data_IF_725000477109
#
_entry.id   IF_725000477109
#
_cell.length_a   1.000
_cell.length_b   1.000
_cell.length_c   1.000
_cell.angle_alpha   90.00
_cell.angle_beta   90.00
_cell.angle_gamma   90.00
#
_symmetry.space_group_name_H-M   'P 1'
#
loop_
_entity.id
_entity.type
_entity.pdbx_description
1 polymer ?
#
# COMPACT_ATOMS: atom_id res chain seq x y z
N UNK A 1 -8.57 1.61 -22.51
CA UNK A 1 -7.41 1.08 -23.25
C UNK A 1 -6.40 0.99 -22.43
N UNK A 2 -5.72 1.65 -22.15
CA UNK A 2 -4.03 1.85 -20.98
C UNK A 2 -4.84 0.64 -19.56
N UNK A 3 -6.01 1.10 -18.89
CA UNK A 3 -5.93 -0.03 -17.79
C UNK A 3 -5.74 -1.54 -18.22
N UNK A 4 -6.83 -1.68 -19.61
CA UNK A 4 -6.60 -2.97 -20.14
C UNK A 4 -5.47 -3.43 -20.33
N UNK A 5 -4.59 -2.61 -21.18
CA UNK A 5 -2.91 -3.06 -21.25
C UNK A 5 -2.37 -3.23 -20.30
N UNK A 6 -2.82 -2.58 -18.94
CA UNK A 6 -1.79 -2.61 -17.49
C UNK A 6 -2.52 -3.99 -17.05
N UNK A 7 -3.42 -4.31 -17.05
CA UNK A 7 -3.59 -5.62 -16.44
C UNK A 7 -3.30 -6.98 -17.58
N UNK A 8 -3.19 -6.63 -18.74
CA UNK A 8 -2.77 -7.89 -19.69
C UNK A 8 -0.81 -7.68 -19.67
N UNK A 9 -0.38 -6.64 -19.36
CA UNK A 9 0.95 -7.09 -18.95
C UNK A 9 1.31 -7.23 -17.44
N UNK A 10 0.61 -7.37 -16.93
CA UNK A 10 0.83 -7.38 -15.40
C UNK A 10 0.52 -8.91 -14.84
N UNK A 11 -0.60 -9.17 -15.79
CA UNK A 11 -0.54 -10.81 -15.65
C UNK A 11 0.48 -11.67 -16.31
N UNK A 12 1.05 -11.10 -17.62
CA UNK A 12 2.60 -11.92 -18.28
C UNK A 12 3.26 -12.29 -17.52
N UNK A 13 4.20 -12.98 -17.82
CA UNK A 13 5.33 -13.97 -17.06
C UNK A 13 6.26 -13.30 -17.79
N UNK A 14 6.98 -12.01 -17.17
CA UNK A 14 7.77 -11.24 -17.65
C UNK A 14 9.57 -11.10 -16.99
N UNK A 15 10.33 -11.90 -17.88
CA UNK A 15 11.63 -12.30 -16.71
C UNK A 15 12.17 -10.89 -16.18
N UNK A 16 11.87 -9.66 -16.65
CA UNK A 16 12.13 -8.32 -16.40
C UNK A 16 11.13 -7.45 -15.20
N UNK A 17 10.36 -8.33 -14.33
CA UNK A 17 9.01 -7.33 -14.25
C UNK A 17 9.58 -6.91 -12.95
N UNK A 18 10.42 -7.48 -12.13
CA UNK A 18 10.85 -6.31 -11.37
C UNK A 18 11.40 -5.20 -11.47
N UNK A 19 12.41 -5.50 -12.41
CA UNK A 19 13.05 -3.85 -13.07
C UNK A 19 11.94 -3.27 -13.89
N UNK A 20 10.84 -3.57 -14.24
CA UNK A 20 10.00 -2.70 -15.23
C UNK A 20 8.61 -2.13 -13.88
N UNK A 21 8.70 -2.78 -12.44
CA UNK A 21 7.93 -2.71 -11.54
C UNK A 21 8.49 -1.14 -10.69
N UNK A 22 9.60 -1.51 -10.61
CA UNK A 22 10.67 -0.66 -9.95
C UNK A 22 10.88 1.30 -10.60
N UNK A 23 11.22 0.96 -12.43
CA UNK A 23 11.02 1.87 -13.10
C UNK A 23 10.03 2.62 -13.24
N UNK A 24 8.43 2.08 -13.14
CA UNK A 24 7.83 2.91 -13.35
C UNK A 24 7.67 3.44 -12.32
N UNK A 25 7.46 2.47 -11.53
CA UNK A 25 7.10 3.22 -9.62
C UNK A 25 7.73 4.44 -9.72
N UNK A 26 8.74 4.68 -9.68
CA UNK A 26 9.68 6.07 -9.67
C UNK A 26 9.18 6.93 -10.69
N UNK A 27 8.30 6.40 -11.99
CA UNK A 27 8.02 6.90 -13.11
C UNK A 27 6.86 7.82 -12.85
N UNK A 28 6.24 7.16 -12.46
CA UNK A 28 4.81 7.37 -11.76
C UNK A 28 4.84 8.66 -10.78
N UNK A 29 5.74 8.85 -9.89
CA UNK A 29 5.85 9.98 -9.10
C UNK A 29 6.09 11.19 -9.54
N UNK A 30 7.15 10.92 -11.08
CA UNK A 30 7.12 11.84 -11.69
C UNK A 30 6.35 12.85 -12.37
N UNK A 31 5.77 11.89 -13.62
CA UNK A 31 4.29 11.79 -13.85
C UNK A 31 3.19 12.59 -12.69
N UNK A 32 3.54 12.08 -11.53
CA UNK A 32 1.75 12.46 -10.75
C UNK A 32 2.54 14.24 -9.83
N UNK A 33 3.97 14.45 -9.90
CA UNK A 33 4.30 15.77 -9.37
C UNK A 33 3.53 17.01 -11.20
N UNK A 34 4.01 16.33 -12.04
CA UNK A 34 4.11 17.26 -13.44
C UNK A 34 2.42 17.35 -13.98
N UNK A 35 1.42 16.52 -13.30
CA UNK A 35 0.36 16.77 -13.44
C UNK A 35 -0.59 17.04 -12.34
N UNK A 36 0.30 17.50 -10.55
CA UNK A 36 -0.26 18.06 -10.58
C UNK A 36 -0.17 19.52 -10.11
N UNK A 37 1.28 20.02 -10.88
CA UNK A 37 1.62 21.26 -11.22
C UNK A 37 0.91 21.55 -11.89
N UNK A 38 0.52 21.28 -13.31
CA UNK A 38 -0.09 21.52 -14.65
C UNK A 38 -1.06 21.78 -13.92
N UNK A 39 -2.03 21.28 -12.83
CA UNK A 39 -3.74 21.41 -12.74
C UNK A 39 -3.13 22.88 -11.80
N UNK A 40 -2.17 22.70 -10.88
CA UNK A 40 -2.60 23.94 -10.60
C UNK A 40 -2.10 25.56 -11.15
N UNK A 41 -1.49 24.98 -11.98
CA UNK A 41 -1.18 26.29 -12.87
C UNK A 41 -2.81 26.80 -13.69
N UNK A 42 -3.37 26.13 -13.77
CA UNK A 42 -4.80 26.02 -14.70
C UNK A 42 -5.83 26.49 -13.72
N UNK A 43 -4.95 27.04 -12.27
CA UNK A 43 -6.48 27.50 -11.65
C UNK A 43 -5.75 28.73 -11.60
N UNK A 44 -7.15 29.58 -11.79
CA UNK A 44 -7.04 31.02 -10.60
C UNK A 44 -6.77 31.37 -9.22
N UNK A 45 -6.50 31.41 -8.82
CA UNK A 45 -6.31 31.51 -7.20
C UNK A 45 -7.77 32.69 -6.79
N UNK A 46 -7.66 33.52 -7.38
CA UNK A 46 -8.80 34.51 -7.02
C UNK A 46 -10.11 34.30 -7.25
N UNK A 47 -10.56 33.23 -8.52
CA UNK A 47 -11.72 33.20 -8.79
C UNK A 47 -11.96 32.21 -7.56
N UNK A 48 -11.04 31.16 -7.51
CA UNK A 48 -11.25 29.95 -5.96
C UNK A 48 -11.70 30.43 -4.92
N UNK A 49 -10.89 31.40 -4.40
CA UNK A 49 -11.62 32.27 -2.96
C UNK A 49 -13.00 32.95 -2.77
N UNK A 50 -13.62 33.31 -4.28
CA UNK A 50 -15.24 34.14 -4.30
C UNK A 50 -16.08 33.12 -3.54
N UNK A 51 -16.82 33.88 -2.68
CA UNK A 51 -17.33 33.10 -1.58
C UNK A 51 -18.61 32.24 -2.15
N UNK A 52 -18.90 32.74 -3.59
CA UNK A 52 -20.10 31.92 -4.46
C UNK A 52 -19.39 30.15 -5.21
N UNK A 53 -18.03 30.18 -4.65
CA UNK A 53 -17.44 28.99 -4.64
C UNK A 53 -17.30 28.30 -3.46
N UNK A 54 -16.28 29.05 -2.08
CA UNK A 54 -16.21 28.47 -0.77
C UNK A 54 -17.46 27.77 -0.36
N UNK A 55 -18.73 29.02 -0.68
CA UNK A 55 -19.80 28.39 0.47
C UNK A 55 -20.28 26.71 -0.34
N UNK A 56 -20.90 26.85 -1.46
CA UNK A 56 -21.15 25.65 -2.01
C UNK A 56 -20.46 24.63 -2.08
N UNK A 57 -19.31 24.88 -2.32
CA UNK A 57 -18.13 23.85 -2.26
C UNK A 57 -17.67 23.26 -1.10
N UNK A 58 -18.00 23.81 -0.20
CA UNK A 58 -17.57 23.51 1.40
C UNK A 58 -18.78 22.26 1.66
N UNK A 59 -20.25 22.74 1.21
CA UNK A 59 -21.07 22.21 1.74
C UNK A 59 -21.31 20.46 0.94
N UNK A 60 -20.80 21.12 -0.35
CA UNK A 60 -21.62 19.67 -1.30
C UNK A 60 -19.77 18.86 -0.69
N UNK A 61 -18.28 19.45 -0.54
CA UNK A 61 -17.65 18.64 0.16
C UNK A 61 -17.77 17.58 1.35
N UNK A 62 -18.41 18.44 2.25
CA UNK A 62 -18.43 18.05 3.34
C UNK A 62 -19.73 17.04 3.47
N UNK A 63 -20.66 17.19 2.95
CA UNK A 63 -21.71 16.49 2.48
C UNK A 63 -21.11 15.04 1.61
N UNK A 64 -20.34 14.91 0.77
CA UNK A 64 -19.63 13.90 -0.05
C UNK A 64 -18.84 13.04 1.07
N UNK A 65 -18.31 13.76 1.98
CA UNK A 65 -16.95 13.29 2.60
C UNK A 65 -18.17 12.40 3.72
N UNK A 66 -19.32 13.03 4.81
CA UNK A 66 -19.62 12.43 5.66
C UNK A 66 -20.85 11.55 5.69
N UNK A 67 -21.79 11.97 4.42
CA UNK A 67 -22.92 11.26 4.36
C UNK A 67 -22.99 10.50 2.84
N UNK A 68 -22.28 11.23 1.86
CA UNK A 68 -22.35 10.39 0.50
C UNK A 68 -21.70 9.10 0.39
N UNK A 69 -20.29 9.49 1.08
CA UNK A 69 -19.51 8.25 0.88
C UNK A 69 -19.57 6.91 1.95
N UNK A 70 -19.91 7.02 2.82
CA UNK A 70 -20.65 6.08 4.19
C UNK A 70 -21.76 5.45 3.69
N UNK A 71 -22.63 6.02 3.09
CA UNK A 71 -23.83 5.42 2.35
C UNK A 71 -23.49 4.87 1.48
N UNK A 72 -22.64 5.02 0.22
CA UNK A 72 -22.10 4.41 -1.00
C UNK A 72 -21.47 2.89 -0.11
N UNK A 73 -20.64 3.49 0.69
CA UNK A 73 -19.67 1.78 1.23
C UNK A 73 -20.28 1.02 1.57
N UNK A 74 -21.43 1.57 3.03
CA UNK A 74 -22.16 0.38 3.96
C UNK A 74 -23.10 -0.05 2.22
N UNK A 75 -24.04 0.55 1.75
CA UNK A 75 -24.85 -0.01 0.88
C UNK A 75 -23.77 -1.26 -0.19
N UNK A 76 -22.65 -1.08 -0.67
CA UNK A 76 -22.21 -1.75 -1.74
C UNK A 76 -21.43 -2.94 -0.21
N UNK A 77 -20.93 -2.68 0.83
CA UNK A 77 -20.54 -3.18 1.79
C UNK A 77 -21.27 -4.58 2.62
N UNK A 78 -22.60 -4.19 2.60
CA UNK A 78 -23.47 -4.87 3.19
C UNK A 78 -23.77 -6.02 2.67
N UNK A 79 -22.95 -7.45 1.96
CA UNK A 79 -23.59 -8.66 1.46
C UNK A 79 -22.45 -8.90 1.70
N UNK A 80 -21.46 -8.54 2.20
CA UNK A 80 -19.69 -9.14 2.38
C UNK A 80 -19.61 -9.42 4.12
N UNK A 81 -20.12 -10.10 4.71
CA UNK A 81 -20.00 -10.23 6.31
C UNK A 81 -18.64 -10.10 6.92
N UNK A 82 -17.92 -10.48 6.39
CA UNK A 82 -16.49 -10.16 6.34
C UNK A 82 -15.57 -9.00 7.32
N UNK A 83 -16.26 -7.82 6.73
CA UNK A 83 -15.66 -6.14 7.02
C UNK A 83 -16.35 -6.21 8.29
N UNK A 84 -15.63 -6.09 9.27
CA UNK A 84 -16.03 -5.41 10.75
C UNK A 84 -16.46 -3.79 10.28
N UNK A 85 -17.49 -3.43 11.68
CA UNK A 85 -18.17 -2.23 10.97
C UNK A 85 -17.47 -0.86 10.99
N UNK A 86 -15.77 -1.21 12.11
CA UNK A 86 -14.58 -0.18 11.74
C UNK A 86 -13.89 -0.65 10.31
N UNK A 87 -13.93 -1.18 10.01
CA UNK A 87 -12.94 -1.57 8.50
C UNK A 87 -14.02 -0.63 7.58
N UNK A 88 -15.21 -1.01 7.77
CA UNK A 88 -16.53 -0.44 6.94
C UNK A 88 -15.82 1.29 6.93
N UNK A 89 -16.03 1.49 7.95
CA UNK A 89 -16.38 3.23 7.95
C UNK A 89 -14.42 3.54 8.16
N UNK A 90 -13.39 3.10 7.59
CA UNK A 90 -12.15 3.33 7.32
C UNK A 90 -11.77 3.34 6.21
N UNK A 91 -12.92 2.31 5.41
CA UNK A 91 -12.72 2.76 3.68
C UNK A 91 -13.82 3.40 3.33
N UNK A 92 -14.93 4.25 4.04
CA UNK A 92 -15.62 4.96 3.84
C UNK A 92 -15.03 6.25 3.85
N UNK A 93 -13.67 6.51 5.14
CA UNK A 93 -13.24 7.38 5.21
C UNK A 93 -11.90 7.98 4.24
N UNK A 94 -11.24 7.21 3.82
CA UNK A 94 -10.03 6.90 3.00
C UNK A 94 -10.14 7.25 1.44
N UNK A 95 -11.36 6.97 1.24
CA UNK A 95 -12.07 7.65 -0.38
C UNK A 95 -11.21 9.05 -1.00
N UNK A 96 -10.04 8.71 -0.63
CA UNK A 96 -9.12 10.15 -1.63
C UNK A 96 -9.60 10.60 -2.74
N UNK A 97 -9.96 11.73 -3.13
CA UNK A 97 -10.37 11.74 -4.49
C UNK A 97 -8.98 12.60 -5.38
N UNK A 98 -8.56 11.88 -6.20
CA UNK A 98 -7.63 12.25 -6.91
C UNK A 98 -7.19 13.63 -7.70
N UNK A 99 -6.71 13.59 -8.85
CA UNK A 99 -6.78 14.33 -10.08
C UNK A 99 -7.78 13.89 -11.35
N UNK A 100 -8.49 13.00 -11.13
CA UNK A 100 -9.33 12.16 -12.22
C UNK A 100 -10.60 13.50 -12.14
N UNK A 101 -11.10 13.41 -10.93
CA UNK A 101 -12.15 14.86 -11.56
C UNK A 101 -12.05 16.15 -11.66
N UNK A 102 -10.51 16.34 -11.54
CA UNK A 102 -9.92 17.64 -11.74
C UNK A 102 -9.87 17.78 -13.61
N UNK A 103 -9.29 16.21 -14.25
CA UNK A 103 -9.30 16.26 -15.16
C UNK A 103 -10.58 15.95 -16.03
N UNK A 104 -11.47 15.41 -15.57
CA UNK A 104 -12.77 15.52 -16.21
C UNK A 104 -13.64 16.98 -16.27
N UNK A 105 -13.26 17.22 -15.11
CA UNK A 105 -13.92 18.71 -15.17
C UNK A 105 -12.60 19.88 -15.73
N UNK A 106 -11.84 19.27 -16.46
CA UNK A 106 -10.80 20.27 -17.85
C UNK A 106 -11.58 19.97 -18.92
N UNK A 107 -12.00 18.83 -19.35
CA UNK A 107 -12.60 18.17 -20.80
C UNK A 107 -14.20 19.13 -20.67
N UNK A 108 -14.64 19.88 -19.30
CA UNK A 108 -15.81 20.32 -19.53
C UNK A 108 -15.13 21.94 -19.85
N UNK A 109 -13.93 22.57 -19.51
CA UNK A 109 -13.90 23.91 -20.00
C UNK A 109 -13.79 23.93 -21.15
N UNK A 110 -13.01 22.92 -21.97
CA UNK A 110 -12.55 22.60 -23.19
C UNK A 110 -13.92 22.62 -24.08
N UNK A 111 -15.12 22.33 -23.91
CA UNK A 111 -16.34 22.48 -24.79
C UNK A 111 -16.96 23.52 -24.61
N UNK A 112 -17.31 24.16 -25.50
CA UNK A 112 -17.78 25.85 -25.54
C UNK A 112 -19.06 25.38 -25.68
N UNK A 113 -19.85 24.33 -25.69
CA UNK A 113 -21.29 23.79 -25.34
C UNK A 113 -21.73 24.15 -24.14
N UNK A 114 -20.83 23.96 -22.91
CA UNK A 114 -20.56 23.76 -21.64
C UNK A 114 -21.32 25.48 -20.77
N UNK A 115 -22.28 25.63 -20.30
CA UNK A 115 -22.65 26.67 -19.36
C UNK A 115 -22.19 27.06 -18.44
N UNK A 116 -21.23 27.93 -17.96
CA UNK A 116 -20.50 27.79 -16.80
C UNK A 116 -19.05 27.21 -16.43
N UNK A 117 -18.71 26.23 -17.31
CA UNK A 117 -17.89 25.09 -17.08
C UNK A 117 -16.77 25.94 -16.09
N UNK A 118 -16.41 26.89 -16.23
CA UNK A 118 -15.24 27.66 -15.27
C UNK A 118 -15.69 27.38 -13.94
N UNK A 119 -17.03 27.39 -13.63
CA UNK A 119 -17.54 27.81 -12.61
C UNK A 119 -17.47 26.40 -11.61
N UNK A 120 -18.12 25.11 -12.46
CA UNK A 120 -18.10 24.15 -12.55
C UNK A 120 -16.39 23.52 -11.97
N UNK A 121 -15.51 23.87 -12.85
CA UNK A 121 -14.23 23.71 -12.21
C UNK A 121 -13.33 24.21 -11.32
N UNK A 122 -13.70 25.11 -11.18
CA UNK A 122 -13.71 25.60 -9.64
C UNK A 122 -14.05 24.73 -8.70
N UNK A 123 -15.35 24.86 -8.68
CA UNK A 123 -16.27 23.73 -8.08
C UNK A 123 -15.23 22.32 -7.45
N UNK A 124 -15.04 21.33 -8.43
CA UNK A 124 -14.84 20.66 -8.11
C UNK A 124 -13.28 20.50 -7.71
N UNK A 125 -12.49 21.39 -8.48
CA UNK A 125 -11.04 21.20 -7.96
C UNK A 125 -11.00 21.96 -6.33
N UNK A 126 -11.94 22.77 -5.95
CA UNK A 126 -12.29 23.11 -4.40
C UNK A 126 -12.08 21.74 -3.87
N UNK A 127 -13.26 21.34 -3.91
CA UNK A 127 -13.57 19.90 -3.24
C UNK A 127 -13.47 19.20 -3.16
N UNK A 128 -12.02 19.19 -4.46
CA UNK A 128 -10.66 17.99 -4.35
C UNK A 128 -9.80 18.44 -3.36
N UNK A 129 -9.31 19.68 -3.28
CA UNK A 129 -8.29 20.16 -2.31
C UNK A 129 -8.46 19.99 -1.41
N UNK A 130 -9.78 20.24 -0.58
CA UNK A 130 -10.76 20.15 0.30
C UNK A 130 -10.45 18.45 0.92
N UNK A 131 -11.35 17.96 0.32
CA UNK A 131 -10.65 16.17 0.20
C UNK A 131 -9.44 15.61 0.62
N UNK A 132 -8.77 15.83 -0.14
CA UNK A 132 -7.03 16.06 -0.10
C UNK A 132 -6.24 16.44 1.96
N UNK A 133 -6.84 17.75 1.88
CA UNK A 133 -6.31 18.18 3.28
C UNK A 133 -6.97 17.36 4.38
N UNK A 134 -8.52 17.52 4.05
CA UNK A 134 -9.09 16.54 5.27
C UNK A 134 -8.64 15.45 5.68
N UNK A 135 -8.72 14.54 4.32
CA UNK A 135 -8.64 13.15 4.34
C UNK A 135 -7.67 12.70 4.24
N UNK A 136 -6.23 13.47 3.12
CA UNK A 136 -4.69 12.77 3.54
C UNK A 136 -4.47 12.97 4.76
N UNK A 137 -4.70 14.17 5.46
CA UNK A 137 -3.58 14.82 6.97
C UNK A 137 -4.45 13.62 7.80
N UNK A 138 -5.55 12.90 8.13
CA UNK A 138 -6.47 12.22 9.27
C UNK A 138 -6.39 10.74 8.83
N UNK A 139 -5.85 10.37 8.16
CA UNK A 139 -6.13 8.83 7.28
C UNK A 139 -5.02 7.74 8.31
N UNK A 140 -4.07 8.40 8.53
CA UNK A 140 -3.45 7.72 9.32
C UNK A 140 -3.78 7.73 11.46
N UNK A 141 -4.45 9.01 11.42
CA UNK A 141 -4.93 8.90 13.11
C UNK A 141 -6.59 7.98 12.63
N UNK A 142 -7.12 7.96 11.82
CA UNK A 142 -8.39 7.44 12.17
C UNK A 142 -7.97 5.76 12.30
N UNK A 143 -6.86 5.43 10.92
CA UNK A 143 -6.30 4.15 11.21
C UNK A 143 -6.04 3.53 12.95
N UNK A 144 -5.62 4.20 13.73
CA UNK A 144 -5.20 4.25 14.91
C UNK A 144 -6.33 4.08 15.12
N UNK A 145 -7.28 5.12 15.32
CA UNK A 145 -8.17 5.61 16.59
C UNK A 145 -9.20 4.31 16.26
N UNK A 146 -9.51 3.59 15.12
CA UNK A 146 -9.93 2.44 14.53
C UNK A 146 -9.80 1.57 15.00
N UNK A 147 -8.19 1.22 15.31
CA UNK A 147 -7.61 -0.25 15.97
C UNK A 147 -7.37 -0.92 14.95
N UNK A 148 -7.02 -0.10 13.72
CA UNK A 148 -6.69 -0.80 12.41
C UNK A 148 -5.54 -1.11 11.83
N UNK A 149 -4.56 -0.45 12.66
CA UNK A 149 -2.89 -0.21 12.31
C UNK A 149 -2.70 -1.72 12.60
N UNK A 150 -2.29 -2.38 11.83
CA UNK A 150 -1.17 -3.43 11.80
C UNK A 150 0.12 -3.65 11.76
N UNK A 151 1.32 -3.84 13.44
CA UNK A 151 2.17 -3.11 13.39
C UNK A 151 3.06 -3.87 11.51
N UNK A 152 3.67 -2.95 11.10
CA UNK A 152 4.53 -3.26 10.24
C UNK A 152 5.46 -4.64 10.79
N UNK A 153 4.93 -5.75 10.17
CA UNK A 153 6.26 -6.58 10.40
C UNK A 153 7.61 -6.34 9.43
N UNK A 154 7.93 -5.56 9.89
CA UNK A 154 9.87 -5.01 9.23
C UNK A 154 10.16 -6.48 8.35
N UNK A 155 10.01 -6.49 7.70
CA UNK A 155 11.20 -7.42 6.61
C UNK A 155 12.29 -7.27 7.45
N UNK A 156 12.83 -7.65 8.22
CA UNK A 156 14.35 -7.15 8.69
C UNK A 156 15.30 -7.72 7.76
N UNK A 157 15.29 -8.81 6.68
CA UNK A 157 16.13 -8.70 5.74
C UNK A 157 15.51 -7.74 4.01
N UNK A 158 15.81 -6.98 3.93
CA UNK A 158 15.57 -5.88 2.80
C UNK A 158 16.95 -6.74 1.70
N UNK A 159 16.38 -7.57 0.98
CA UNK A 159 16.54 -8.24 -0.10
C UNK A 159 16.09 -7.90 -1.06
N UNK A 160 16.58 -7.12 -2.29
CA UNK A 160 16.07 -6.85 -3.68
C UNK A 160 16.14 -7.73 -4.55
N UNK A 161 15.70 -8.73 -4.13
CA UNK A 161 15.81 -10.12 -5.00
C UNK A 161 14.32 -10.47 -6.01
N UNK A 162 14.44 -11.14 -7.03
CA UNK A 162 13.15 -11.32 -7.77
C UNK A 162 11.82 -12.26 -6.51
N UNK A 163 10.94 -12.20 -7.10
CA UNK A 163 10.03 -12.17 -6.25
C UNK A 163 9.45 -13.48 -6.44
N UNK A 164 10.21 -14.16 -7.72
CA UNK A 164 10.19 -15.84 -7.42
C UNK A 164 11.56 -16.55 -6.14
N UNK A 165 12.43 -15.45 -5.93
CA UNK A 165 13.49 -16.59 -4.98
C UNK A 165 12.71 -15.81 -3.66
N UNK A 166 12.36 -14.42 -3.68
CA UNK A 166 12.11 -14.13 -2.70
C UNK A 166 10.80 -15.09 -2.15
N UNK A 167 9.68 -15.31 -2.66
CA UNK A 167 8.82 -16.35 -2.76
C UNK A 167 9.31 -17.85 -1.95
N UNK A 168 10.46 -18.12 -2.09
CA UNK A 168 11.80 -19.42 -1.46
C UNK A 168 12.44 -19.16 -0.07
N UNK A 169 12.44 -17.99 -0.29
CA UNK A 169 12.99 -17.37 1.49
C UNK A 169 12.11 -16.93 2.51
N UNK A 170 12.48 -17.18 3.48
CA UNK A 170 11.21 -17.09 5.04
C UNK A 170 12.32 -16.67 5.96
N UNK A 171 11.87 -15.97 6.88
CA UNK A 171 12.18 -15.57 8.38
C UNK A 171 12.25 -16.26 9.21
N UNK A 172 12.70 -16.94 10.00
CA UNK A 172 12.08 -17.56 10.87
C UNK A 172 13.38 -17.30 12.32
N UNK A 173 12.37 -17.01 13.70
CA UNK A 173 13.27 -16.63 14.94
C UNK A 173 13.68 -18.00 15.44
N UNK A 174 14.99 -18.14 16.06
CA UNK A 174 15.44 -19.02 16.79
C UNK A 174 14.43 -19.55 17.81
N UNK A 175 13.85 -20.82 18.21
CA UNK A 175 12.80 -21.05 19.08
C UNK A 175 13.69 -21.82 19.99
N UNK A 176 13.50 -22.01 21.38
CA UNK A 176 13.69 -23.03 22.01
C UNK A 176 13.44 -24.15 21.78
N UNK A 177 12.58 -24.76 21.06
CA UNK A 177 12.52 -25.89 20.42
C UNK A 177 13.25 -26.42 19.32
N UNK A 178 13.65 -25.35 18.84
CA UNK A 178 14.68 -25.55 17.53
C UNK A 178 16.04 -26.12 17.92
N UNK A 179 16.19 -25.47 19.53
CA UNK A 179 17.39 -25.25 19.68
C UNK A 179 17.61 -26.94 20.98
N UNK A 180 16.38 -27.48 20.77
CA UNK A 180 16.39 -28.88 21.57
C UNK A 180 17.12 -30.44 20.97
N UNK A 181 17.81 -29.91 19.71
CA UNK A 181 18.57 -30.74 19.17
C UNK A 181 20.38 -31.19 19.66
N UNK A 182 20.67 -29.52 20.03
CA UNK A 182 21.55 -28.94 20.03
C UNK A 182 21.67 -27.28 19.94
N UNK A 183 22.63 -26.69 20.18
CA UNK A 183 22.85 -25.29 20.22
C UNK A 183 23.53 -25.12 18.78
N UNK A 184 23.94 -25.31 17.96
CA UNK A 184 24.55 -25.61 16.76
C UNK A 184 24.37 -25.80 15.72
N UNK A 185 24.17 -25.31 14.47
CA UNK A 185 23.82 -24.82 13.02
C UNK A 185 23.29 -26.88 12.74
N UNK A 186 24.44 -27.28 13.20
CA UNK A 186 24.52 -28.91 12.34
C UNK A 186 24.07 -29.95 13.06
N UNK A 187 23.48 -29.76 14.46
CA UNK A 187 22.70 -30.28 15.25
C UNK A 187 21.08 -30.22 15.04
N UNK A 188 20.99 -29.07 14.78
CA UNK A 188 19.57 -28.55 14.53
C UNK A 188 18.75 -29.29 13.55
N UNK A 189 17.22 -29.76 13.78
CA UNK A 189 17.00 -30.56 12.49
C UNK A 189 16.27 -29.70 11.72
N UNK A 190 16.43 -29.15 10.79
CA UNK A 190 15.92 -28.64 9.76
C UNK A 190 14.87 -29.24 8.39
N UNK A 191 14.18 -28.61 7.55
CA UNK A 191 13.62 -29.85 6.94
C UNK A 191 14.18 -29.94 5.85
N UNK A 192 13.60 -31.29 4.19
CA UNK A 192 15.02 -31.35 3.61
C UNK A 192 14.73 -30.28 2.48
N UNK A 193 15.68 -30.46 2.12
CA UNK A 193 15.70 -29.11 1.01
C UNK A 193 15.96 -28.22 1.56
N UNK A 194 16.59 -27.52 2.53
CA UNK A 194 16.42 -26.21 3.23
C UNK A 194 18.29 -25.41 3.57
N UNK A 195 18.00 -24.50 3.01
CA UNK A 195 19.32 -23.89 3.21
C UNK A 195 19.09 -22.70 4.04
N UNK A 196 20.02 -22.39 5.45
CA UNK A 196 20.31 -21.52 6.14
C UNK A 196 21.14 -20.44 5.53
N UNK A 197 21.09 -19.26 4.62
CA UNK A 197 21.78 -18.00 3.94
C UNK A 197 22.43 -17.22 4.86
N UNK A 198 21.80 -16.80 5.93
CA UNK A 198 22.53 -16.19 6.96
C UNK A 198 21.78 -15.94 8.18
N UNK A 199 22.36 -15.45 9.40
CA UNK A 199 21.68 -15.27 10.68
C UNK A 199 22.02 -13.79 10.39
N UNK A 200 21.01 -13.66 11.77
CA UNK A 200 20.99 -12.19 12.16
C UNK A 200 20.87 -11.92 13.51
N UNK A 201 22.00 -11.75 13.85
CA UNK A 201 21.72 -11.53 15.61
C UNK A 201 22.22 -9.71 15.98
N UNK A 202 20.35 -9.53 16.87
CA UNK A 202 20.85 -8.16 16.79
C UNK A 202 20.88 -7.52 15.72
N UNK A 203 22.19 -6.80 15.54
CA UNK A 203 22.21 -5.42 14.07
C UNK A 203 23.29 -6.31 13.48
N UNK A 204 23.87 -7.44 13.68
CA UNK A 204 24.95 -7.77 12.72
C UNK A 204 24.21 -9.19 12.06
N UNK A 205 24.73 -9.49 10.88
CA UNK A 205 24.78 -10.14 9.88
C UNK A 205 25.71 -11.23 9.83
N UNK A 206 25.67 -12.42 9.73
CA UNK A 206 26.35 -13.79 9.97
C UNK A 206 26.02 -14.40 8.99
N UNK A 207 27.22 -14.74 7.78
CA UNK A 207 27.43 -16.36 6.97
C UNK A 207 27.53 -17.32 7.77
N UNK A 208 26.29 -18.42 8.45
CA UNK A 208 26.23 -19.64 8.99
C UNK A 208 27.32 -20.27 8.19
N UNK A 209 27.76 -21.25 9.60
CA UNK A 209 28.79 -22.47 9.08
C UNK A 209 28.11 -23.49 9.86
N UNK A 210 28.02 -24.88 9.61
CA UNK A 210 27.82 -25.74 10.54
C UNK A 210 27.74 -25.91 12.12
N UNK A 211 28.98 -25.76 12.45
CA UNK A 211 29.22 -25.23 13.46
C UNK A 211 28.89 -23.52 13.72
N UNK A 212 27.96 -23.01 13.55
CA UNK A 212 27.72 -21.85 14.61
C UNK A 212 26.70 -22.06 15.25
N UNK A 213 26.93 -21.34 16.67
CA UNK A 213 26.00 -21.61 17.55
C UNK A 213 24.75 -20.39 17.58
N UNK A 214 23.93 -21.09 17.62
CA UNK A 214 22.61 -20.15 17.80
C UNK A 214 22.03 -19.78 19.12
N UNK A 215 21.42 -18.52 19.26
CA UNK A 215 21.18 -17.94 20.04
C UNK A 215 19.23 -17.76 19.91
N UNK A 216 18.68 -17.68 20.89
CA UNK A 216 17.38 -17.60 21.21
C UNK A 216 16.89 -15.73 20.90
N UNK A 217 17.47 -15.36 20.52
CA UNK A 217 17.41 -14.04 19.74
C UNK A 217 18.03 -13.60 18.46
N UNK A 218 18.60 -14.91 17.83
CA UNK A 218 18.99 -14.89 16.71
C UNK A 218 17.75 -15.27 15.65
N UNK A 219 17.61 -15.01 14.35
CA UNK A 219 16.39 -15.02 13.32
C UNK A 219 17.46 -15.11 12.02
N UNK A 220 16.86 -16.33 11.18
CA UNK A 220 17.49 -17.21 10.59
C UNK A 220 16.83 -16.67 9.34
N UNK A 221 17.41 -16.60 8.28
CA UNK A 221 16.79 -16.42 6.85
C UNK A 221 17.57 -17.61 6.13
N UNK A 222 16.30 -18.23 5.64
CA UNK A 222 15.95 -19.65 5.45
C UNK A 222 15.48 -19.46 4.03
N UNK A 223 15.91 -20.24 2.97
CA UNK A 223 15.75 -20.79 1.33
C UNK A 223 15.03 -22.18 1.12
N UNK A 224 14.18 -22.71 0.70
CA UNK A 224 13.49 -23.28 0.46
C UNK A 224 12.90 -23.73 -0.80
N UNK A 225 13.11 -25.12 -1.49
CA UNK A 225 12.19 -25.52 -2.99
C UNK A 225 10.78 -25.35 -2.42
N UNK A 226 9.93 -25.94 -1.40
CA UNK A 226 9.10 -26.25 -1.11
C UNK A 226 8.41 -24.75 -0.12
N UNK A 227 7.35 -24.19 -0.49
CA UNK A 227 7.10 -22.88 0.25
C UNK A 227 6.24 -23.48 1.42
N UNK A 228 5.20 -24.43 1.32
CA UNK A 228 4.36 -24.86 2.03
C UNK A 228 5.60 -25.58 2.99
N UNK A 229 6.45 -26.44 3.23
CA UNK A 229 7.55 -26.30 4.55
C UNK A 229 7.70 -25.64 5.40
N UNK A 230 7.62 -24.59 4.76
CA UNK A 230 8.62 -22.79 5.27
C UNK A 230 7.01 -22.43 6.33
N UNK A 231 6.12 -22.63 5.18
CA UNK A 231 5.01 -21.87 6.19
C UNK A 231 4.71 -23.08 7.35
N UNK A 232 4.54 -24.22 7.48
CA UNK A 232 4.34 -25.25 8.53
C UNK A 232 5.27 -25.22 9.82
N UNK A 233 6.02 -24.81 9.04
CA UNK A 233 7.44 -24.68 10.56
C UNK A 233 7.09 -23.19 10.94
N UNK A 234 7.05 -21.97 10.23
CA UNK A 234 6.98 -20.69 11.29
C UNK A 234 5.61 -21.17 11.79
N UNK A 235 4.43 -21.85 11.40
CA UNK A 235 3.11 -21.52 12.75
C UNK A 235 3.47 -22.77 13.57
N UNK A 236 4.42 -24.01 13.44
CA UNK A 236 4.19 -24.95 14.58
C UNK A 236 5.29 -23.67 15.92
N UNK A 237 6.51 -22.63 15.51
CA UNK A 237 7.34 -22.55 15.96
C UNK A 237 6.94 -20.68 16.37
N UNK A 238 5.94 -20.37 15.69
CA UNK A 238 5.53 -18.57 16.45
C UNK A 238 4.14 -18.72 17.34
#
# INVERSE_FOLDING_TARGET
AVYIAGLVVGNCKLSLKHTITTFFGGFTWLVQIIMFLSLGLLVNPHELLKVQVIVPGLLLGVFMIIVARPVAVLLSLLPFKHFTARARLYISWVGLRGAVPIIFATYALMSPAVPHARYMFNMVFFITILSLLLQGTTVNRMAQWLGLKEPLKEKEFKCNLPDEITAAMSEMPVSARLLSDGDTLKEITLPPNTLVIMVKRGNQYLVPTGNTRLYLTDKLLLISEEESHLKNLISDHA
#
